data_IF_312839953134
#
_entry.id   IF_312839953134
#
_cell.length_a   1.000
_cell.length_b   1.000
_cell.length_c   1.000
_cell.angle_alpha   90.00
_cell.angle_beta   90.00
_cell.angle_gamma   90.00
#
_symmetry.space_group_name_H-M   'P 1'
#
loop_
_entity.id
_entity.type
_entity.pdbx_description
1 polymer ?
#
# COMPACT_ATOMS: atom_id res chain seq x y z
N UNK A 1 9.00 50.85 -31.05
CA UNK A 1 8.00 50.07 -30.53
C UNK A 1 8.17 48.77 -30.76
N UNK A 2 9.08 48.61 -30.09
CA UNK A 2 9.11 47.23 -29.38
C UNK A 2 9.17 47.41 -28.23
N UNK A 3 8.32 46.50 -27.07
CA UNK A 3 8.43 45.24 -26.74
C UNK A 3 6.96 44.38 -26.39
N UNK A 4 6.31 43.77 -26.28
CA UNK A 4 5.58 42.87 -25.56
C UNK A 4 5.18 41.77 -26.22
N UNK A 5 6.63 40.85 -26.08
CA UNK A 5 5.75 39.22 -25.94
C UNK A 5 6.30 38.40 -25.00
N UNK A 6 6.10 38.92 -23.65
CA UNK A 6 6.68 38.08 -22.62
C UNK A 6 6.13 37.17 -21.30
N UNK A 7 4.42 37.72 -21.70
CA UNK A 7 3.57 37.32 -21.07
C UNK A 7 3.03 36.19 -21.34
N UNK A 8 3.90 34.85 -21.69
CA UNK A 8 3.56 33.39 -21.87
C UNK A 8 4.36 32.59 -20.89
N UNK A 9 4.63 33.16 -19.56
CA UNK A 9 4.94 32.49 -18.48
C UNK A 9 4.19 31.44 -18.04
N UNK A 10 4.20 30.24 -19.38
CA UNK A 10 3.83 28.78 -18.85
C UNK A 10 3.84 28.37 -17.62
N UNK A 11 2.87 28.83 -17.01
CA UNK A 11 3.25 28.30 -15.34
C UNK A 11 3.28 26.25 -15.77
N UNK A 12 4.65 25.99 -15.61
CA UNK A 12 4.61 24.80 -16.13
C UNK A 12 3.70 23.81 -14.74
N UNK A 13 2.83 23.23 -15.01
CA UNK A 13 2.15 22.13 -14.38
C UNK A 13 3.08 21.41 -13.45
N UNK A 14 3.55 21.48 -12.48
CA UNK A 14 4.39 20.55 -12.10
C UNK A 14 3.45 19.08 -12.29
N UNK A 15 3.50 18.55 -12.99
CA UNK A 15 3.25 17.05 -12.94
C UNK A 15 2.33 16.74 -11.78
N UNK A 16 1.66 16.59 -11.48
CA UNK A 16 0.85 16.01 -9.91
C UNK A 16 1.11 14.38 -10.12
N UNK A 17 2.28 14.34 -8.94
CA UNK A 17 2.76 12.87 -9.34
C UNK A 17 1.32 11.49 -9.26
N UNK A 18 1.29 10.66 -9.93
CA UNK A 18 0.66 10.28 -9.73
C UNK A 18 -0.28 9.16 -8.75
N UNK A 19 -0.95 9.92 -7.97
CA UNK A 19 -1.87 9.23 -6.87
C UNK A 19 -2.39 7.61 -7.07
N UNK A 20 -3.02 7.29 -8.21
CA UNK A 20 -3.24 6.23 -8.49
C UNK A 20 -2.05 5.27 -8.26
N UNK A 21 -0.91 5.75 -8.35
CA UNK A 21 0.44 4.39 -8.03
C UNK A 21 0.21 4.19 -6.56
N UNK A 22 0.21 5.18 -5.64
CA UNK A 22 0.04 5.21 -4.42
C UNK A 22 -1.28 4.31 -3.61
N UNK A 23 -2.27 4.80 -4.09
CA UNK A 23 -3.29 4.08 -4.18
C UNK A 23 -3.39 2.26 -4.32
N UNK A 24 -2.85 2.10 -5.74
CA UNK A 24 -2.76 0.85 -6.33
C UNK A 24 -1.72 0.05 -5.34
N UNK A 25 -0.33 0.22 -5.12
CA UNK A 25 0.42 -0.09 -3.70
C UNK A 25 -0.42 -0.56 -2.63
N UNK A 26 -1.27 0.38 -2.09
CA UNK A 26 -1.73 0.31 -0.74
C UNK A 26 -2.50 -0.84 -0.95
N UNK A 27 -3.66 -0.92 -2.32
CA UNK A 27 -4.22 -2.27 -2.55
C UNK A 27 -3.39 -3.56 -2.30
N UNK A 28 -2.65 -3.60 -3.66
CA UNK A 28 -1.40 -4.88 -3.52
C UNK A 28 -1.05 -5.07 -2.28
N UNK A 29 -0.06 -4.17 -1.45
CA UNK A 29 0.28 -4.51 0.24
C UNK A 29 -0.96 -5.06 1.01
N UNK A 30 -2.05 -4.38 0.64
CA UNK A 30 -3.17 -4.60 1.54
C UNK A 30 -3.76 -6.43 1.50
N UNK A 31 -3.60 -6.48 0.21
CA UNK A 31 -3.91 -7.94 -0.25
C UNK A 31 -2.56 -8.52 0.26
N UNK A 32 -1.63 -8.78 -0.01
CA UNK A 32 -0.66 -9.34 -0.05
C UNK A 32 -0.47 -9.60 1.38
N UNK A 33 -0.57 -8.76 2.65
CA UNK A 33 -0.39 -8.96 3.80
C UNK A 33 -1.43 -9.83 4.93
N UNK A 34 -2.81 -9.21 4.13
CA UNK A 34 -3.68 -10.45 4.38
C UNK A 34 -3.68 -11.35 3.82
N UNK A 35 -3.77 -12.00 2.41
CA UNK A 35 -3.19 -13.68 2.35
C UNK A 35 -1.91 -14.28 3.23
N UNK A 36 -1.34 -13.68 2.88
CA UNK A 36 0.23 -14.21 3.70
C UNK A 36 0.15 -14.40 5.01
N UNK A 37 -0.69 -13.54 5.94
CA UNK A 37 -0.23 -12.92 7.28
C UNK A 37 -1.64 -14.11 7.27
N UNK A 38 -2.67 -13.73 7.02
CA UNK A 38 -3.68 -15.06 6.99
C UNK A 38 -3.53 -16.45 6.96
N UNK A 39 -2.75 -16.76 6.17
CA UNK A 39 -2.43 -18.00 5.38
C UNK A 39 -1.30 -18.80 6.40
N UNK A 40 -0.39 -17.78 6.74
CA UNK A 40 0.65 -17.60 7.90
C UNK A 40 -0.42 -18.32 9.64
N UNK A 41 -1.00 -17.38 9.56
CA UNK A 41 -1.38 -17.62 11.10
C UNK A 41 -2.76 -19.21 10.63
N UNK A 42 -3.58 -19.14 10.11
CA UNK A 42 -4.36 -20.09 9.42
C UNK A 42 -3.08 -22.17 9.72
N UNK A 43 -2.36 -21.32 9.21
CA UNK A 43 -1.75 -22.56 9.00
C UNK A 43 -0.72 -23.18 10.49
N UNK A 44 -0.49 -21.73 11.45
CA UNK A 44 -0.18 -21.98 12.76
C UNK A 44 -1.00 -22.06 13.63
N UNK A 45 -2.32 -22.08 13.28
CA UNK A 45 -3.49 -22.29 13.91
C UNK A 45 -4.20 -23.84 13.59
N UNK A 46 -3.93 -24.13 12.71
CA UNK A 46 -4.55 -25.56 12.44
C UNK A 46 -6.01 -24.81 11.37
N UNK A 47 -6.68 -23.88 11.22
CA UNK A 47 -7.56 -23.21 10.40
C UNK A 47 -7.28 -22.89 8.78
N UNK A 48 -6.37 -24.11 8.08
CA UNK A 48 -6.21 -23.30 6.78
C UNK A 48 -7.32 -24.07 6.14
N UNK A 49 -7.98 -23.85 5.32
CA UNK A 49 -8.48 -24.47 4.17
C UNK A 49 -8.14 -25.11 2.47
N UNK A 50 -8.83 -25.87 2.25
CA UNK A 50 -8.51 -25.95 0.52
C UNK A 50 -8.09 -25.05 -0.32
N UNK A 51 -9.25 -24.06 0.00
CA UNK A 51 -9.06 -22.86 -0.73
C UNK A 51 -8.56 -21.26 -0.03
N UNK A 52 -7.80 -21.78 1.28
CA UNK A 52 -6.93 -20.46 2.28
C UNK A 52 -6.88 -20.76 3.56
N UNK A 53 -7.70 -20.12 4.23
CA UNK A 53 -8.02 -20.14 5.62
C UNK A 53 -9.51 -19.51 5.86
N UNK A 54 -9.94 -20.39 7.01
CA UNK A 54 -11.20 -19.67 7.94
C UNK A 54 -10.78 -18.99 9.35
N UNK A 55 -10.46 -18.23 9.83
CA UNK A 55 -10.01 -17.97 11.16
C UNK A 55 -10.91 -17.22 11.87
N UNK A 56 -11.27 -18.00 12.91
CA UNK A 56 -12.45 -17.73 13.59
C UNK A 56 -12.04 -17.79 14.84
N UNK A 57 -12.68 -16.62 16.11
CA UNK A 57 -12.59 -16.02 17.31
C UNK A 57 -11.47 -15.54 17.45
N UNK A 58 -10.98 -15.81 18.37
CA UNK A 58 -8.91 -14.81 18.45
C UNK A 58 -8.60 -14.98 17.33
N UNK A 59 -7.96 -16.17 16.55
CA UNK A 59 -7.24 -15.93 15.30
C UNK A 59 -7.74 -14.88 14.60
N UNK A 60 -9.28 -14.48 14.34
CA UNK A 60 -9.47 -13.56 13.10
C UNK A 60 -9.19 -11.99 13.33
N UNK A 61 -8.70 -11.71 14.89
CA UNK A 61 -7.93 -10.37 15.21
C UNK A 61 -6.35 -10.42 14.69
N UNK A 62 -6.06 -11.75 14.54
CA UNK A 62 -4.39 -11.57 14.30
C UNK A 62 -4.13 -10.96 12.88
N UNK A 63 -4.83 -11.22 12.08
CA UNK A 63 -4.63 -10.46 10.53
C UNK A 63 -4.65 -9.40 10.49
N UNK A 64 -5.96 -8.63 11.24
CA UNK A 64 -6.11 -6.86 11.28
C UNK A 64 -4.93 -6.59 12.09
N UNK A 65 -4.11 -7.24 12.99
CA UNK A 65 -2.75 -6.42 13.62
C UNK A 65 -1.84 -6.59 13.12
N UNK A 66 -1.61 -8.13 12.45
CA UNK A 66 -0.65 -7.44 11.31
C UNK A 66 -0.74 -7.04 10.18
N UNK A 67 -1.75 -6.14 9.58
CA UNK A 67 -1.99 -5.51 8.48
C UNK A 67 -1.78 -4.02 9.09
N UNK A 68 -2.27 -3.71 10.31
CA UNK A 68 -1.91 -2.44 10.80
C UNK A 68 -0.49 -1.96 11.65
N UNK A 69 0.37 -2.88 12.03
CA UNK A 69 1.30 -3.30 12.47
C UNK A 69 2.35 -2.96 11.11
N UNK A 70 1.81 -3.97 10.01
CA UNK A 70 2.70 -3.63 8.28
C UNK A 70 2.55 -2.19 7.86
N UNK A 71 1.79 -1.71 7.49
CA UNK A 71 1.51 -0.46 7.59
C UNK A 71 1.88 0.77 8.20
N UNK A 72 1.68 0.44 9.37
CA UNK A 72 2.11 1.78 10.46
C UNK A 72 4.14 1.30 10.75
N UNK A 73 4.29 0.24 10.45
CA UNK A 73 5.72 0.16 9.86
C UNK A 73 6.36 0.92 8.53
N UNK A 74 5.02 0.59 7.97
CA UNK A 74 5.72 1.27 6.18
C UNK A 74 5.67 2.82 6.11
N UNK A 75 4.42 3.61 7.07
CA UNK A 75 4.59 4.67 7.29
C UNK A 75 5.65 5.61 7.79
N UNK A 76 5.83 4.86 8.90
CA UNK A 76 6.64 5.33 10.11
C UNK A 76 8.29 5.17 10.12
N UNK A 77 8.61 3.75 9.41
CA UNK A 77 9.82 3.38 9.53
C UNK A 77 10.18 3.38 8.26
N UNK A 78 10.08 3.41 7.29
CA UNK A 78 10.41 2.93 5.86
C UNK A 78 10.01 3.91 4.99
N UNK A 79 8.52 4.76 5.10
CA UNK A 79 8.75 6.07 4.24
C UNK A 79 7.61 5.84 2.93
N UNK A 80 7.08 4.58 3.12
CA UNK A 80 5.87 4.01 2.34
C UNK A 80 6.55 2.80 1.97
N UNK A 81 5.47 1.76 1.97
CA UNK A 81 4.98 0.31 1.67
C UNK A 81 5.83 0.04 0.49
N UNK A 82 6.01 -1.74 0.46
CA UNK A 82 6.77 -2.31 -0.15
C UNK A 82 6.23 -2.12 -1.31
N UNK A 83 5.04 -2.17 -2.18
CA UNK A 83 4.32 -2.16 -3.09
C UNK A 83 4.85 -0.39 -3.77
N UNK A 84 4.69 0.28 -2.66
CA UNK A 84 4.89 1.39 -3.33
C UNK A 84 6.67 1.98 -3.47
N UNK A 85 7.50 1.10 -3.00
CA UNK A 85 8.85 1.15 -3.02
C UNK A 85 9.10 0.56 -4.88
N UNK A 86 8.48 -0.57 -5.01
CA UNK A 86 8.76 -1.37 -6.33
C UNK A 86 7.64 -0.90 -7.43
N UNK A 87 7.14 -0.23 -6.70
CA UNK A 87 6.11 0.65 -7.99
C UNK A 87 6.81 1.85 -8.38
N UNK A 88 7.80 3.04 -7.76
CA UNK A 88 8.41 4.20 -7.65
C UNK A 88 7.64 5.00 -7.55
N UNK A 89 6.73 4.88 -5.85
CA UNK A 89 5.33 6.15 -6.17
C UNK A 89 5.70 6.55 -4.61
N UNK A 90 7.01 6.67 -4.14
CA UNK A 90 7.24 7.14 -3.10
C UNK A 90 7.91 8.48 -3.92
#
# INVERSE_FOLDING_TARGET
>A
MGEEPDNVERSATVPAKPFWRRSLAGVLDFITVFFVGGYAIGAATGQTTKDGFNLTGAPALLPFALILAYFYLGWKVLGGTLWQRILGAR
#
